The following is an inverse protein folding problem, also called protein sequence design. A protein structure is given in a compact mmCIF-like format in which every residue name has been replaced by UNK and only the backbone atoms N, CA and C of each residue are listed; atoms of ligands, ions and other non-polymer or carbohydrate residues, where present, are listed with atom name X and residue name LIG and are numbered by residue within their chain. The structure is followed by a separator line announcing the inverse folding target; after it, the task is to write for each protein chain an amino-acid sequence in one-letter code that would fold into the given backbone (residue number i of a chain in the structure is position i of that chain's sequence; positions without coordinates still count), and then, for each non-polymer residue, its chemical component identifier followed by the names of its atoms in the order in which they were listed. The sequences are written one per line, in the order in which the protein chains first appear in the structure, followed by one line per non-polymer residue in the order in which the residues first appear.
data_IF_304883846648
#
_entry.id   IF_304883846648
#
_cell.length_a   1.000
_cell.length_b   1.000
_cell.length_c   1.000
_cell.angle_alpha   90.00
_cell.angle_beta   90.00
_cell.angle_gamma   90.00
#
_symmetry.space_group_name_H-M   'P 1'
#
loop_
_entity.id
_entity.type
_entity.pdbx_description
1 polymer ?
#
# COMPACT_ATOMS: atom_id res chain seq x y z
N UNK A 1 4.89 -11.49 -18.87
CA UNK A 1 5.72 -10.31 -17.40
C UNK A 1 4.95 -10.90 -16.16
N UNK A 2 5.51 -11.10 -15.03
CA UNK A 2 4.84 -11.56 -13.76
C UNK A 2 4.53 -10.02 -13.25
N UNK A 3 3.00 -10.20 -12.90
CA UNK A 3 2.59 -8.31 -12.45
C UNK A 3 3.24 -8.49 -11.22
N UNK A 4 3.44 -7.08 -10.61
CA UNK A 4 4.13 -6.63 -9.44
C UNK A 4 2.72 -7.30 -8.34
N UNK A 5 2.97 -7.92 -7.45
CA UNK A 5 1.73 -8.13 -6.54
C UNK A 5 2.07 -7.31 -4.75
N UNK A 6 2.77 -6.47 -5.25
CA UNK A 6 2.91 -5.83 -4.28
C UNK A 6 2.33 -4.51 -3.97
N UNK A 7 2.24 -3.79 -2.77
CA UNK A 7 1.93 -2.69 -2.58
C UNK A 7 2.23 -1.74 -1.06
N UNK A 8 2.24 -0.46 -1.29
CA UNK A 8 2.63 0.36 0.03
C UNK A 8 1.70 1.13 0.71
N UNK A 9 1.69 0.53 1.93
CA UNK A 9 0.31 1.56 2.46
C UNK A 9 1.72 2.36 3.51
N UNK A 10 0.94 3.81 3.47
CA UNK A 10 1.30 5.16 4.25
C UNK A 10 0.48 5.44 5.94
N UNK A 11 0.84 6.29 6.15
CA UNK A 11 0.36 6.76 7.64
C UNK A 11 -0.12 5.62 8.44
N UNK A 12 0.24 4.58 8.46
CA UNK A 12 0.21 3.17 9.59
C UNK A 12 0.86 3.36 10.61
N UNK A 13 0.87 4.07 11.76
CA UNK A 13 1.61 4.24 12.94
C UNK A 13 2.12 2.53 13.27
N UNK A 14 3.39 2.27 13.17
CA UNK A 14 3.73 0.90 13.71
C UNK A 14 4.34 1.28 15.05
N UNK A 15 3.49 0.69 16.40
CA UNK A 15 4.25 0.10 17.33
C UNK A 15 5.47 -0.53 17.72
N UNK A 16 6.30 -0.09 18.43
CA UNK A 16 7.61 -1.92 18.52
C UNK A 16 6.69 -2.77 18.53
N UNK A 17 7.18 -4.23 17.79
CA UNK A 17 6.62 -5.49 18.05
C UNK A 17 4.84 -5.26 17.79
N UNK A 18 4.55 -4.73 16.59
CA UNK A 18 3.34 -5.12 15.87
C UNK A 18 3.57 -5.73 15.00
N UNK A 19 2.55 -6.58 14.77
CA UNK A 19 2.42 -7.70 13.63
C UNK A 19 2.05 -6.79 12.79
N UNK A 20 2.85 -6.70 11.26
CA UNK A 20 2.46 -5.73 10.16
C UNK A 20 1.25 -6.61 9.30
N UNK A 21 1.19 -7.64 9.59
CA UNK A 21 0.23 -8.67 8.40
C UNK A 21 -1.45 -8.18 9.05
N UNK A 22 -1.22 -8.44 10.57
CA UNK A 22 -2.42 -8.57 11.13
C UNK A 22 -2.99 -7.15 11.59
N UNK A 23 -2.14 -5.89 11.03
CA UNK A 23 -2.33 -4.24 11.53
C UNK A 23 -3.17 -3.98 9.76
N UNK A 24 -2.35 -4.37 8.95
CA UNK A 24 -2.71 -4.14 7.20
C UNK A 24 -4.16 -5.18 7.13
N UNK A 25 -4.52 -6.05 7.96
CA UNK A 25 -5.93 -6.78 7.65
C UNK A 25 -7.04 -6.07 8.35
N UNK A 26 -6.63 -5.63 9.69
CA UNK A 26 -7.20 -4.63 10.45
C UNK A 26 -8.24 -3.76 9.46
N UNK A 27 -6.79 -3.15 9.37
CA UNK A 27 -7.49 -1.61 7.96
C UNK A 27 -7.88 -2.02 7.07
N UNK A 28 -7.86 -3.11 6.24
CA UNK A 28 -8.44 -3.89 5.21
C UNK A 28 -10.00 -4.00 5.66
N UNK A 29 -10.01 -4.23 6.60
CA UNK A 29 -11.63 -4.80 7.32
C UNK A 29 -11.73 -3.92 7.62
N UNK A 30 -11.81 -2.97 8.49
CA UNK A 30 -12.29 -1.53 9.21
C UNK A 30 -13.07 -0.68 8.27
N UNK A 31 -11.91 -0.21 7.66
CA UNK A 31 -12.38 0.99 6.11
C UNK A 31 -12.64 0.52 5.16
N UNK A 32 -12.45 -0.56 4.93
CA UNK A 32 -12.75 -0.95 3.50
C UNK A 32 -13.83 -2.29 3.08
N UNK A 33 -14.27 -3.19 4.41
CA UNK A 33 -15.12 -4.37 3.95
C UNK A 33 -14.04 -5.25 3.17
N UNK A 34 -12.96 -5.91 2.97
CA UNK A 34 -12.01 -6.08 2.34
C UNK A 34 -11.66 -7.28 3.52
N UNK A 35 -12.15 -8.46 3.90
CA UNK A 35 -11.67 -9.17 4.40
C UNK A 35 -10.83 -10.28 3.87
N UNK A 36 -9.32 -10.00 4.10
CA UNK A 36 -8.44 -10.80 3.60
C UNK A 36 -8.01 -12.19 4.19
N UNK A 37 -7.77 -13.26 3.30
CA UNK A 37 -7.80 -14.52 4.16
C UNK A 37 -6.06 -15.03 4.46
N UNK A 38 -5.83 -15.44 5.90
CA UNK A 38 -4.68 -15.33 6.52
C UNK A 38 -3.81 -15.35 5.40
N UNK A 39 -3.59 -16.99 4.28
CA UNK A 39 -3.13 -16.70 2.94
C UNK A 39 -2.59 -15.68 1.90
N UNK A 40 -3.36 -14.29 1.95
CA UNK A 40 -3.57 -13.48 1.05
C UNK A 40 -2.07 -12.43 1.21
N UNK A 41 -1.44 -12.47 2.27
CA UNK A 41 -0.44 -11.81 2.54
C UNK A 41 0.75 -12.98 2.44
N UNK A 42 1.94 -12.77 1.43
CA UNK A 42 3.29 -13.76 1.63
C UNK A 42 4.18 -12.97 2.37
N UNK A 43 4.15 -11.95 2.53
CA UNK A 43 5.38 -10.79 3.60
C UNK A 43 4.75 -9.70 3.86
N UNK A 44 4.77 -9.28 4.58
CA UNK A 44 4.74 -7.70 5.10
C UNK A 44 5.94 -7.11 5.91
N UNK A 45 6.49 -6.01 5.50
CA UNK A 45 7.44 -5.32 6.68
C UNK A 45 7.31 -3.48 6.55
N UNK A 46 7.91 -3.03 7.91
CA UNK A 46 8.11 -1.46 7.50
C UNK A 46 9.51 -1.11 6.93
N UNK A 47 9.20 -0.17 5.83
CA UNK A 47 10.42 0.54 4.95
C UNK A 47 11.01 0.98 5.93
N UNK A 48 12.66 1.76 5.75
CA UNK A 48 13.44 2.42 6.40
C UNK A 48 12.23 3.85 6.37
N UNK A 49 12.24 4.78 7.44
CA UNK A 49 11.82 5.88 7.10
C UNK A 49 12.99 6.82 7.57
N UNK A 50 12.44 8.64 7.19
CA UNK A 50 13.25 9.43 7.66
C UNK A 50 12.79 9.73 9.47
N UNK A 51 14.02 10.01 10.17
CA UNK A 51 13.83 10.71 11.50
C UNK A 51 11.87 11.41 11.50
N UNK A 52 11.55 11.03 12.27
CA UNK A 52 10.24 11.79 12.62
C UNK A 52 8.71 11.50 11.52
N UNK A 53 9.49 10.62 10.50
CA UNK A 53 8.37 10.01 9.55
C UNK A 53 7.87 8.49 10.05
N UNK A 54 6.13 8.93 9.74
CA UNK A 54 5.78 7.26 9.63
C UNK A 54 6.50 6.45 8.62
N UNK A 55 7.16 5.57 9.16
CA UNK A 55 7.39 4.10 7.64
C UNK A 55 6.31 3.71 7.28
N UNK A 56 6.30 3.80 5.98
CA UNK A 56 5.64 2.88 5.36
C UNK A 56 5.74 1.51 4.95
N UNK A 57 4.44 0.73 5.08
CA UNK A 57 4.53 -0.42 5.19
C UNK A 57 4.45 -1.37 3.79
N UNK A 58 5.28 -2.13 3.53
CA UNK A 58 5.39 -2.58 2.13
C UNK A 58 4.72 -4.16 2.13
N UNK A 59 3.77 -4.28 1.38
CA UNK A 59 2.82 -5.70 1.66
C UNK A 59 3.13 -6.46 -0.17
N UNK A 60 3.90 -7.91 0.00
CA UNK A 60 4.04 -8.59 -1.17
C UNK A 60 2.49 -9.66 -0.93
N UNK A 61 1.62 -9.36 -1.95
CA UNK A 61 0.19 -10.46 -1.66
C UNK A 61 0.90 -12.11 -2.23
N UNK A 62 0.35 -12.98 -2.24
CA UNK A 62 0.47 -14.45 -2.32
C UNK A 62 0.00 -14.03 -4.22
N UNK A 63 -1.29 -13.47 -4.49
CA UNK A 63 -1.71 -13.51 -6.09
C UNK A 63 -2.59 -11.78 -5.96
N UNK A 64 -2.04 -11.44 -7.52
CA UNK A 64 -2.41 -10.11 -8.32
C UNK A 64 -3.74 -10.07 -7.68
N UNK A 65 -4.74 -10.90 -7.45
CA UNK A 65 -6.20 -10.84 -7.56
C UNK A 65 -6.47 -10.38 -5.84
N UNK A 66 -5.45 -10.46 -4.90
CA UNK A 66 -5.65 -9.95 -3.15
C UNK A 66 -5.79 -8.23 -3.86
N UNK A 67 -4.27 -8.58 -4.74
CA UNK A 67 -3.59 -6.96 -4.55
C UNK A 67 -4.45 -6.07 -5.47
N UNK A 68 -5.50 -6.30 -6.55
CA UNK A 68 -5.92 -5.94 -7.08
C UNK A 68 -7.33 -5.25 -6.49
N UNK A 69 -7.92 -6.21 -5.44
CA UNK A 69 -9.28 -6.04 -4.47
C UNK A 69 -8.71 -4.88 -3.96
N UNK A 70 -7.92 -4.67 -2.61
CA UNK A 70 -7.17 -4.09 -2.13
C UNK A 70 -6.84 -2.78 -2.39
N UNK A 71 -6.40 -2.77 -3.80
CA UNK A 71 -5.96 -1.59 -4.27
C UNK A 71 -7.17 -0.92 -5.03
N UNK A 72 -8.17 -1.49 -5.33
CA UNK A 72 -9.60 -1.32 -6.18
C UNK A 72 -10.34 -0.19 -4.80
N UNK A 73 -10.00 -0.42 -3.75
CA UNK A 73 -10.98 -0.16 -2.28
C UNK A 73 -10.26 1.39 -2.08
N UNK A 74 -9.07 1.59 -2.17
CA UNK A 74 -7.81 2.88 -1.89
C UNK A 74 -9.19 3.75 -1.94
N UNK A 75 -10.01 4.52 -2.82
CA UNK A 75 -10.81 5.50 -2.73
C UNK A 75 -11.75 5.53 -1.24
N UNK A 76 -12.02 4.46 -0.85
CA UNK A 76 -12.53 4.42 0.68
C UNK A 76 -11.26 4.87 1.64
N UNK A 77 -10.52 5.16 1.87
CA UNK A 77 -9.30 5.63 2.59
C UNK A 77 -9.14 7.01 2.33
N UNK A 78 -9.94 7.56 1.31
CA UNK A 78 -10.06 9.18 1.76
C UNK A 78 -10.34 9.56 2.81
N UNK A 79 -9.82 10.74 3.39
CA UNK A 79 -10.00 11.63 4.56
C UNK A 79 -9.71 10.80 5.61
N UNK A 80 -8.98 9.53 5.55
CA UNK A 80 -8.16 8.92 6.55
C UNK A 80 -6.91 9.67 6.03
N UNK A 81 -5.87 9.14 7.04
CA UNK A 81 -4.45 9.46 7.52
C UNK A 81 -3.72 8.35 6.12
N UNK A 82 -5.12 7.35 6.12
CA UNK A 82 -4.01 5.75 5.66
C UNK A 82 -3.98 6.08 3.76
N UNK A 83 -2.72 6.05 3.22
CA UNK A 83 -2.66 6.04 1.79
C UNK A 83 -2.20 4.72 1.22
N UNK A 84 -2.94 3.76 0.51
CA UNK A 84 -2.14 3.27 -0.25
C UNK A 84 -1.84 3.56 -1.84
N UNK A 85 -0.29 2.68 -2.30
CA UNK A 85 0.09 3.47 -3.28
C UNK A 85 1.40 1.79 -3.68
N UNK A 86 0.80 2.07 -5.16
CA UNK A 86 1.72 0.52 -6.26
C UNK A 86 3.51 1.03 -5.67
N UNK A 87 3.92 -0.43 -5.78
CA UNK A 87 5.38 -0.83 -5.93
C UNK A 87 5.74 -0.54 -7.46
N UNK A 88 6.04 0.59 -7.55
CA UNK A 88 6.62 0.90 -9.26
C UNK A 88 7.68 0.38 -9.20
N UNK A 89 8.00 -0.23 -10.56
CA UNK A 89 9.25 -0.37 -10.62
C UNK A 89 10.03 1.27 -11.15
N UNK A 90 11.80 1.00 -11.28
CA UNK A 90 12.45 2.07 -11.77
C UNK A 90 11.68 3.05 -13.14
N UNK A 91 11.60 2.38 -14.20
CA UNK A 91 11.12 2.85 -15.48
C UNK A 91 9.60 3.64 -15.15
N UNK A 92 8.68 2.43 -14.27
CA UNK A 92 7.15 3.11 -14.34
C UNK A 92 7.43 3.96 -13.42
N UNK A 93 7.84 4.46 -12.16
CA UNK A 93 8.07 5.64 -11.52
C UNK A 93 8.87 6.69 -12.36
N UNK A 94 9.92 6.62 -13.15
CA UNK A 94 10.11 7.50 -14.03
C UNK A 94 9.32 8.21 -14.76
N UNK A 95 8.16 7.04 -15.48
CA UNK A 95 7.18 7.57 -16.52
C UNK A 95 6.20 8.37 -15.91
N UNK A 96 5.59 7.87 -14.48
CA UNK A 96 4.84 8.89 -13.66
C UNK A 96 5.46 9.90 -13.13
N UNK A 97 6.60 10.10 -13.29
CA UNK A 97 7.27 11.49 -12.73
C UNK A 97 7.33 12.43 -14.12
N UNK A 98 7.46 12.04 -15.25
CA UNK A 98 7.36 12.70 -16.59
C UNK A 98 6.25 13.06 -16.76
N UNK A 99 5.24 12.45 -16.30
CA UNK A 99 3.50 12.41 -16.53
C UNK A 99 3.19 14.05 -15.87
N UNK A 100 3.80 13.54 -14.53
CA UNK A 100 2.98 14.59 -13.17
C UNK A 100 3.75 15.74 -13.24
N UNK A 101 5.15 16.12 -14.44
CA UNK A 101 5.81 17.31 -14.49
C UNK A 101 5.18 17.66 -15.59
N UNK A 102 4.40 17.17 -16.48
CA UNK A 102 3.93 17.85 -17.63
C UNK A 102 2.38 17.58 -17.71
N UNK A 103 1.84 17.24 -17.06
CA UNK A 103 0.36 17.73 -16.91
C UNK A 103 -0.33 18.01 -15.54
N UNK A 104 0.60 18.19 -14.66
CA UNK A 104 0.64 17.81 -12.83
C UNK A 104 -0.13 16.96 -12.46
N UNK A 105 -0.15 17.04 -10.88
CA UNK A 105 -1.09 16.00 -9.98
C UNK A 105 -2.18 16.16 -10.20
N UNK A 106 -3.06 15.14 -10.52
CA UNK A 106 -4.51 15.40 -9.90
C UNK A 106 -4.47 15.26 -8.73
N UNK A 107 -4.75 15.88 -7.74
CA UNK A 107 -5.39 16.12 -6.29
C UNK A 107 -7.08 15.35 -6.38
N UNK A 108 -7.08 14.35 -6.32
CA UNK A 108 -8.50 14.18 -6.27
C UNK A 108 -8.71 14.08 -5.01
#
# INVERSE_FOLDING_TARGET
MKTPCNLKIFGVPVLPNENTDDLFKNICKEKKGVDLPEYAIEISHGLPAREKTIPPIIIKFSSSKFKKMTFGCKNKLRGTSYVIGEVLTRRRLQILKEAVKKFGRRIN
#
